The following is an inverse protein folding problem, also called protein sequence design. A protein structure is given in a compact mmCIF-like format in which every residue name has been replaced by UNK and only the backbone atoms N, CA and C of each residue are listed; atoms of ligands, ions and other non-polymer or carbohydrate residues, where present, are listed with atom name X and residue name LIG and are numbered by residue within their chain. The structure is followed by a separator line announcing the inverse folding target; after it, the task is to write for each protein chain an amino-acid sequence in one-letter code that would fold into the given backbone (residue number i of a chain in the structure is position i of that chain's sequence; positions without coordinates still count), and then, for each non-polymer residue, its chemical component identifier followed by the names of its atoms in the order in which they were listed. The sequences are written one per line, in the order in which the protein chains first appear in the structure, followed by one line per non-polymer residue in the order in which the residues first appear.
data_IF_084296347105
#
_entry.id   IF_084296347105
#
_cell.length_a   1.000
_cell.length_b   1.000
_cell.length_c   1.000
_cell.angle_alpha   90.00
_cell.angle_beta   90.00
_cell.angle_gamma   90.00
#
_symmetry.space_group_name_H-M   'P 1'
#
loop_
_entity.id
_entity.type
_entity.pdbx_description
1 polymer ?
#
# COMPACT_ATOMS: atom_id res chain seq x y z
N UNK A 1 -27.33 3.77 -21.93
CA UNK A 1 -26.31 4.45 -20.67
C UNK A 1 -25.46 3.43 -19.35
N UNK A 2 -26.39 1.89 -19.44
CA UNK A 2 -25.35 0.92 -18.67
C UNK A 2 -24.70 0.14 -19.82
N UNK A 3 -24.95 0.23 -20.77
CA UNK A 3 -24.20 -0.66 -22.34
C UNK A 3 -23.08 0.08 -22.92
N UNK A 4 -23.39 1.44 -22.66
CA UNK A 4 -22.01 2.89 -23.23
C UNK A 4 -21.37 2.72 -22.06
N UNK A 5 -21.45 2.17 -20.62
CA UNK A 5 -20.50 2.32 -19.51
C UNK A 5 -19.34 0.95 -19.69
N UNK A 6 -19.98 -0.20 -20.27
CA UNK A 6 -19.41 -1.93 -20.27
C UNK A 6 -18.77 -1.36 -21.06
N UNK A 7 -19.19 -0.97 -22.61
CA UNK A 7 -18.33 -0.71 -23.89
C UNK A 7 -17.43 0.42 -23.66
N UNK A 8 -17.11 1.15 -22.85
CA UNK A 8 -16.02 1.98 -22.14
C UNK A 8 -15.19 1.40 -21.64
N UNK A 9 -15.64 0.17 -20.63
CA UNK A 9 -15.00 -0.24 -19.72
C UNK A 9 -14.08 -1.21 -20.49
N UNK A 10 -14.22 -2.24 -21.54
CA UNK A 10 -14.24 -2.87 -22.06
C UNK A 10 -12.65 -1.94 -23.30
N UNK A 11 -13.22 -1.19 -23.97
CA UNK A 11 -11.67 -0.07 -24.92
C UNK A 11 -11.12 -0.08 -23.81
N UNK A 12 -10.76 0.39 -22.50
CA UNK A 12 -10.12 0.87 -21.55
C UNK A 12 -9.21 0.15 -21.54
N UNK A 13 -9.80 -1.87 -20.80
CA UNK A 13 -9.35 -2.25 -20.57
C UNK A 13 -8.20 -3.15 -21.55
N UNK A 14 -8.67 -2.79 -23.32
CA UNK A 14 -8.17 -3.09 -24.32
C UNK A 14 -6.89 -2.47 -24.61
N UNK A 15 -7.00 -1.18 -24.51
CA UNK A 15 -5.91 -0.10 -24.67
C UNK A 15 -5.05 -0.17 -23.62
N UNK A 16 -4.93 -0.08 -22.10
CA UNK A 16 -4.47 -0.82 -21.40
C UNK A 16 -3.44 -1.84 -21.64
N UNK A 17 -4.40 -3.18 -21.91
CA UNK A 17 -3.55 -4.83 -22.55
C UNK A 17 -2.29 -4.67 -23.92
N UNK A 18 -2.77 -3.47 -24.26
CA UNK A 18 -1.56 -3.11 -25.91
C UNK A 18 -0.32 -2.52 -25.19
N UNK A 19 -0.54 -1.77 -24.04
CA UNK A 19 0.78 -0.91 -23.28
C UNK A 19 1.69 -2.48 -22.47
N UNK A 20 2.99 -2.17 -22.93
CA UNK A 20 3.80 -2.98 -22.58
C UNK A 20 4.02 -2.64 -20.74
N UNK A 21 4.53 -4.55 -20.17
CA UNK A 21 4.49 -4.24 -18.70
C UNK A 21 5.38 -3.51 -18.45
N UNK A 22 5.38 -2.41 -17.45
CA UNK A 22 5.84 -0.78 -16.73
C UNK A 22 7.31 -1.68 -16.49
N UNK A 23 8.28 -0.59 -16.16
CA UNK A 23 9.46 -1.89 -16.07
C UNK A 23 9.89 -2.00 -14.62
N UNK A 24 9.09 -1.27 -13.79
CA UNK A 24 9.27 -1.48 -12.06
C UNK A 24 9.15 -2.91 -12.31
N UNK A 25 7.77 -4.14 -12.85
CA UNK A 25 7.38 -4.86 -12.49
C UNK A 25 8.65 -6.28 -13.12
N UNK A 26 9.54 -5.93 -13.93
CA UNK A 26 10.65 -6.34 -14.58
C UNK A 26 11.68 -6.15 -13.97
N UNK A 27 12.29 -4.71 -13.34
CA UNK A 27 13.30 -4.79 -12.83
C UNK A 27 13.43 -4.78 -11.63
N UNK A 28 12.45 -4.89 -10.97
CA UNK A 28 12.24 -4.93 -9.26
C UNK A 28 11.40 -6.58 -9.01
N UNK A 29 11.51 -7.56 -10.07
CA UNK A 29 10.70 -8.68 -9.85
C UNK A 29 11.07 -9.49 -8.61
N UNK A 30 12.56 -9.47 -7.82
CA UNK A 30 13.35 -10.10 -7.01
C UNK A 30 12.43 -9.80 -5.79
N UNK A 31 12.47 -8.23 -5.57
CA UNK A 31 11.47 -7.55 -4.18
C UNK A 31 9.95 -7.81 -4.51
N UNK A 32 9.39 -8.03 -5.41
CA UNK A 32 8.17 -8.34 -5.93
C UNK A 32 8.22 -9.84 -5.27
N UNK A 33 9.10 -10.61 -5.73
CA UNK A 33 8.76 -11.81 -5.35
C UNK A 33 8.66 -12.13 -3.91
N UNK A 34 9.76 -11.56 -3.22
CA UNK A 34 10.02 -11.57 -1.86
C UNK A 34 8.83 -11.16 -1.21
N UNK A 35 8.24 -9.81 -1.67
CA UNK A 35 6.77 -9.26 -1.34
C UNK A 35 5.69 -10.00 -1.33
N UNK A 36 5.44 -10.72 -2.72
CA UNK A 36 4.49 -12.01 -2.71
C UNK A 36 4.38 -13.00 -1.40
N UNK A 37 5.95 -13.32 -1.31
CA UNK A 37 5.97 -14.73 -0.36
C UNK A 37 5.91 -14.37 0.41
N UNK A 38 6.17 -13.01 1.38
CA UNK A 38 5.83 -12.71 2.44
C UNK A 38 4.59 -12.16 2.41
N UNK A 39 3.57 -11.36 1.93
CA UNK A 39 2.34 -11.37 1.73
C UNK A 39 1.55 -12.86 1.91
N UNK A 40 1.64 -13.79 1.66
CA UNK A 40 1.18 -15.09 1.21
C UNK A 40 1.62 -16.00 2.99
N UNK A 41 3.07 -15.89 3.14
CA UNK A 41 3.68 -16.52 4.11
C UNK A 41 3.62 -16.44 5.72
N UNK A 42 3.91 -14.75 5.64
CA UNK A 42 4.10 -14.56 7.14
C UNK A 42 2.68 -14.06 8.09
N UNK A 43 3.21 -15.06 8.88
CA UNK A 43 1.82 -15.19 10.05
C UNK A 43 1.29 -13.54 10.51
N UNK A 44 1.83 -12.78 10.34
CA UNK A 44 1.27 -11.43 10.89
C UNK A 44 0.70 -10.86 9.99
N UNK A 45 0.99 -10.96 8.63
CA UNK A 45 -0.11 -10.38 7.46
C UNK A 45 -0.89 -11.02 6.81
N UNK A 46 -1.41 -12.35 7.06
CA UNK A 46 -2.48 -13.06 7.09
C UNK A 46 -3.40 -12.87 8.25
N UNK A 47 -3.01 -12.47 9.23
CA UNK A 47 -3.76 -11.87 10.56
C UNK A 47 -4.58 -10.99 9.78
N UNK A 48 -3.29 -9.80 9.62
CA UNK A 48 -3.76 -8.57 8.99
C UNK A 48 -4.97 -8.43 7.99
N UNK A 49 -4.41 -9.43 7.21
CA UNK A 49 -5.47 -9.40 6.09
C UNK A 49 -6.86 -9.87 6.82
N UNK A 50 -7.28 -10.81 7.43
CA UNK A 50 -8.50 -10.78 8.27
C UNK A 50 -9.06 -9.69 9.56
N UNK A 51 -8.00 -9.08 9.67
CA UNK A 51 -8.36 -7.58 10.42
C UNK A 51 -9.05 -6.64 9.69
N UNK A 52 -8.09 -6.25 8.39
CA UNK A 52 -8.86 -4.86 8.01
C UNK A 52 -9.81 -5.67 6.69
N UNK A 53 -10.26 -6.32 6.79
CA UNK A 53 -11.67 -6.84 5.60
C UNK A 53 -12.67 -6.07 6.32
N UNK A 54 -13.25 -6.27 7.15
CA UNK A 54 -14.51 -5.44 7.45
C UNK A 54 -14.39 -3.72 7.25
N UNK A 55 -13.54 -3.22 7.06
CA UNK A 55 -12.92 -2.28 6.39
C UNK A 55 -12.70 -1.54 5.44
N UNK A 56 -12.21 -2.76 4.43
CA UNK A 56 -11.81 -2.49 2.52
C UNK A 56 -13.51 -2.02 1.94
N UNK A 57 -13.51 -1.38 1.33
CA UNK A 57 -15.01 -0.73 1.17
C UNK A 57 -14.53 -1.09 -0.70
N UNK A 58 -15.08 -2.36 -1.35
CA UNK A 58 -15.26 -3.05 -2.90
C UNK A 58 -15.30 -1.68 -3.68
N UNK A 59 -16.21 -1.36 -3.71
CA UNK A 59 -16.46 0.06 -4.82
C UNK A 59 -15.56 0.72 -5.15
N UNK A 60 -15.45 0.94 -6.18
CA UNK A 60 -14.51 1.94 -7.03
C UNK A 60 -13.03 1.45 -7.25
N UNK A 61 -12.65 0.57 -6.77
CA UNK A 61 -11.52 -0.31 -7.37
C UNK A 61 -10.62 -0.05 -6.20
N UNK A 62 -10.75 0.38 -5.02
CA UNK A 62 -10.17 0.55 -3.61
C UNK A 62 -10.50 -0.62 -2.33
N UNK A 63 -11.31 -1.66 -2.91
CA UNK A 63 -11.33 -2.61 -1.96
C UNK A 63 -9.71 -3.51 -2.04
N UNK A 64 -10.20 -5.00 -1.13
CA UNK A 64 -8.90 -5.79 -1.12
C UNK A 64 -8.00 -5.55 -2.21
N UNK A 65 -7.99 -5.90 -3.32
CA UNK A 65 -7.42 -5.90 -4.56
C UNK A 65 -6.26 -4.72 -4.86
N UNK A 66 -6.38 -3.65 -4.24
CA UNK A 66 -6.07 -2.39 -4.45
C UNK A 66 -5.20 -3.10 -3.22
N UNK A 67 -5.69 -2.34 -1.92
CA UNK A 67 -4.98 -2.78 -1.19
C UNK A 67 -3.85 -3.90 -0.89
N UNK A 68 -3.80 -5.32 -1.34
CA UNK A 68 -3.15 -6.09 -1.83
C UNK A 68 -1.78 -5.47 -2.43
N UNK A 69 -2.32 -5.16 -3.49
CA UNK A 69 -1.13 -4.93 -4.51
C UNK A 69 -0.84 -3.37 -3.72
N UNK A 70 -1.57 -2.83 -3.21
CA UNK A 70 -0.27 -1.40 -2.68
C UNK A 70 0.60 -1.70 -1.53
N UNK A 71 0.27 -2.85 -0.54
CA UNK A 71 1.18 -3.19 0.65
C UNK A 71 2.24 -4.41 -0.73
N UNK A 72 2.35 -4.78 -1.67
CA UNK A 72 2.84 -5.92 -2.08
C UNK A 72 4.30 -5.06 -2.89
N UNK A 73 3.36 -3.78 -3.50
CA UNK A 73 4.82 -2.57 -4.30
C UNK A 73 4.58 -1.86 -3.59
N UNK A 74 4.25 -1.75 -2.36
CA UNK A 74 5.43 -0.70 -1.21
C UNK A 74 6.33 -1.30 -0.26
N UNK A 75 5.97 -3.10 -0.15
CA UNK A 75 6.86 -3.93 0.33
C UNK A 75 8.30 -3.58 -0.88
N UNK A 76 7.80 -3.96 -1.77
CA UNK A 76 8.98 -4.03 -3.38
C UNK A 76 9.76 -3.05 -3.15
N UNK A 77 9.17 -1.92 -3.18
CA UNK A 77 10.12 -0.20 -3.13
C UNK A 77 10.85 -0.14 -1.60
N UNK A 78 10.75 -0.49 -0.62
CA UNK A 78 10.92 -0.11 0.38
C UNK A 78 12.45 -1.00 0.51
N UNK A 79 12.48 -2.44 0.05
CA UNK A 79 13.68 -3.24 -0.15
C UNK A 79 14.55 -2.43 -1.30
N UNK A 80 13.93 -2.57 -2.61
CA UNK A 80 14.87 -1.52 -3.45
C UNK A 80 15.25 -0.32 -3.34
N UNK A 81 14.87 0.91 -2.69
CA UNK A 81 15.18 1.83 -2.49
C UNK A 81 15.89 2.05 -0.51
N UNK A 82 15.74 0.93 0.32
CA UNK A 82 16.37 0.44 0.74
C UNK A 82 17.33 0.38 1.39
N UNK A 83 18.44 0.28 0.18
CA UNK A 83 19.78 -0.44 0.14
C UNK A 83 20.81 0.06 1.10
N UNK A 84 20.82 1.38 1.73
CA UNK A 84 21.70 1.62 2.77
C UNK A 84 21.28 1.00 4.60
N UNK A 85 20.02 0.52 4.43
CA UNK A 85 19.94 -0.14 5.46
C UNK A 85 20.46 -1.29 5.93
N UNK A 86 20.74 -1.94 7.00
CA UNK A 86 20.98 -3.42 7.10
C UNK A 86 19.65 -4.33 6.51
N UNK A 87 20.25 -5.52 5.53
CA UNK A 87 19.20 -6.24 5.06
C UNK A 87 17.81 -6.28 6.33
N UNK A 88 17.98 -6.77 7.38
CA UNK A 88 17.05 -7.29 8.11
C UNK A 88 16.04 -6.60 8.84
N UNK A 89 16.88 -5.10 8.72
CA UNK A 89 16.14 -3.71 8.84
C UNK A 89 15.06 -3.57 7.27
N UNK A 90 15.30 -3.55 6.42
CA UNK A 90 14.69 -3.41 5.41
C UNK A 90 13.91 -4.20 5.06
N UNK A 91 13.82 -5.64 5.45
CA UNK A 91 12.74 -6.39 5.36
C UNK A 91 11.92 -6.17 6.84
N UNK A 92 12.11 -5.51 7.87
CA UNK A 92 11.26 -5.44 8.82
C UNK A 92 10.66 -4.13 8.76
N UNK A 93 10.68 -3.34 8.06
CA UNK A 93 10.47 -1.69 6.89
C UNK A 93 9.54 -2.36 6.10
N UNK A 94 9.81 -3.39 5.07
CA UNK A 94 9.28 -4.07 3.89
C UNK A 94 7.77 -4.28 4.89
N UNK A 95 7.98 -5.49 6.02
CA UNK A 95 6.74 -5.89 6.77
C UNK A 95 5.82 -4.94 7.10
N UNK A 96 6.36 -3.59 7.88
CA UNK A 96 5.66 -2.12 7.94
C UNK A 96 4.75 -1.56 6.45
N UNK A 97 5.59 -1.74 5.57
CA UNK A 97 4.79 -1.49 4.50
C UNK A 97 3.73 -2.14 3.91
N UNK A 98 3.94 -4.01 4.13
CA UNK A 98 2.67 -4.37 3.83
C UNK A 98 1.18 -4.08 5.23
N UNK A 99 1.73 -3.79 6.06
CA UNK A 99 0.68 -3.39 7.03
C UNK A 99 0.12 -2.15 6.69
N UNK A 100 1.11 -1.00 5.98
CA UNK A 100 0.50 -0.09 5.82
C UNK A 100 -0.30 0.21 4.51
N UNK A 101 0.22 -0.94 3.63
CA UNK A 101 -0.50 -0.99 2.18
C UNK A 101 -1.98 -1.36 2.65
N UNK A 102 -2.38 -2.75 3.71
CA UNK A 102 -3.23 -3.37 3.48
C UNK A 102 -4.28 -2.44 4.26
N UNK A 103 -3.88 -1.18 5.29
CA UNK A 103 -4.45 -0.70 5.88
C UNK A 103 -4.90 1.22 5.25
N UNK A 104 -4.39 1.42 3.99
CA UNK A 104 -4.10 3.11 4.14
C UNK A 104 -5.51 3.57 3.62
N UNK A 105 -6.60 2.65 2.65
CA UNK A 105 -8.12 3.18 2.23
C UNK A 105 -8.92 2.66 3.58
N UNK A 106 -8.69 1.74 4.69
CA UNK A 106 -9.76 1.66 5.71
C UNK A 106 -10.89 2.15 6.16
N UNK A 107 -10.60 3.50 5.83
CA UNK A 107 -11.18 4.87 6.19
C UNK A 107 -12.09 5.43 5.01
N UNK A 108 -11.36 4.75 3.67
CA UNK A 108 -11.99 5.62 2.35
C UNK A 108 -13.00 6.94 2.24
N UNK A 109 -13.93 6.25 2.68
CA UNK A 109 -15.67 6.98 2.41
C UNK A 109 -15.42 8.50 3.50
N UNK A 110 -14.79 8.22 4.76
CA UNK A 110 -14.65 9.75 5.38
C UNK A 110 -13.37 11.08 5.04
N UNK A 111 -14.27 12.24 5.16
CA UNK A 111 -13.29 13.24 5.53
C UNK A 111 -11.89 13.14 6.00
N UNK A 112 -11.05 13.54 5.75
CA UNK A 112 -9.64 12.88 5.81
C UNK A 112 -9.33 11.64 5.83
N UNK A 113 -9.60 10.43 5.06
CA UNK A 113 -9.33 9.38 5.49
C UNK A 113 -8.08 8.89 5.57
N UNK A 114 -7.18 9.21 5.11
CA UNK A 114 -5.49 9.39 5.56
C UNK A 114 -5.47 9.35 7.53
N UNK A 115 -5.82 10.58 7.19
CA UNK A 115 -6.04 10.63 9.47
C UNK A 115 -6.36 9.34 10.04
N UNK A 116 -7.93 9.38 9.35
CA UNK A 116 -8.48 8.61 10.69
C UNK A 116 -7.70 7.14 10.08
N UNK A 117 -7.50 6.63 8.79
CA UNK A 117 -6.76 5.37 8.66
C UNK A 117 -6.00 5.06 9.04
N UNK A 118 -5.38 6.25 9.72
CA UNK A 118 -3.92 5.93 10.56
C UNK A 118 -4.06 5.97 12.14
N UNK A 119 -5.28 6.52 12.27
CA UNK A 119 -5.92 6.07 14.02
C UNK A 119 -6.75 4.82 13.67
N UNK A 120 -6.96 4.18 12.96
CA UNK A 120 -7.68 3.27 12.84
C UNK A 120 -6.45 1.96 12.91
N UNK A 121 -5.49 1.84 12.11
CA UNK A 121 -4.17 1.47 12.43
C UNK A 121 -3.56 1.15 13.13
N UNK A 122 -3.54 2.14 14.12
CA UNK A 122 -3.20 2.13 15.85
C UNK A 122 -3.97 1.13 16.46
N UNK A 123 -5.49 1.27 16.26
CA UNK A 123 -6.29 0.70 17.39
C UNK A 123 -5.97 -0.94 16.79
N UNK A 124 -6.08 -1.31 15.37
CA UNK A 124 -6.14 -2.84 14.61
C UNK A 124 -4.72 -3.39 15.56
N UNK A 125 -3.40 -2.52 15.11
CA UNK A 125 -2.07 -3.32 15.74
C UNK A 125 -1.99 -2.94 17.13
N UNK A 126 -2.85 -2.73 17.87
CA UNK A 126 -2.19 -2.37 19.03
C UNK A 126 -1.88 -3.78 19.79
N UNK A 127 -2.80 -4.35 19.53
CA UNK A 127 -2.93 -6.11 19.71
C UNK A 127 -1.93 -6.87 19.00
N UNK A 128 -1.06 -6.43 18.20
CA UNK A 128 0.06 -7.48 17.23
C UNK A 128 1.44 -7.28 17.82
N UNK A 129 2.37 -8.03 18.42
CA UNK A 129 3.83 -8.51 18.56
C UNK A 129 4.44 -7.74 17.75
N UNK A 130 4.26 -6.26 17.81
CA UNK A 130 4.95 -5.24 17.34
C UNK A 130 5.49 -4.42 18.41
N UNK A 131 6.63 -3.34 17.91
CA UNK A 131 7.18 -2.17 18.59
C UNK A 131 5.73 -1.08 18.85
N UNK A 132 5.93 0.04 19.43
CA UNK A 132 4.62 0.89 19.62
C UNK A 132 5.44 2.06 18.51
N UNK A 133 7.14 1.60 18.18
CA UNK A 133 7.17 2.39 17.23
C UNK A 133 7.31 2.08 15.66
N UNK A 134 7.28 0.67 15.53
CA UNK A 134 6.81 0.08 14.33
C UNK A 134 5.19 0.35 13.91
N UNK A 135 4.51 0.31 14.59
CA UNK A 135 2.99 0.77 14.91
C UNK A 135 2.78 2.35 14.55
N UNK A 136 3.55 2.95 14.91
CA UNK A 136 3.86 4.84 14.48
C UNK A 136 4.21 4.54 12.87
N UNK A 137 5.32 4.01 12.57
CA UNK A 137 5.49 4.35 11.17
C UNK A 137 4.79 3.79 10.34
N UNK A 138 4.02 2.86 11.06
CA UNK A 138 2.95 2.23 9.47
C UNK A 138 1.65 3.44 9.73
N UNK A 139 1.57 4.21 10.92
CA UNK A 139 0.29 5.13 10.90
C UNK A 139 0.65 6.23 10.49
N UNK A 140 2.27 6.62 10.56
CA UNK A 140 2.45 7.90 9.87
C UNK A 140 2.76 7.77 8.34
N UNK A 141 3.41 6.70 7.87
CA UNK A 141 3.04 6.56 6.59
C UNK A 141 1.41 6.81 6.43
N UNK A 142 0.40 5.93 6.95
CA UNK A 142 -0.78 5.89 6.31
C UNK A 142 -1.39 7.76 6.40
N UNK A 143 -0.97 8.75 7.81
CA UNK A 143 -1.57 9.85 7.20
C UNK A 143 -1.10 10.45 6.68
N UNK A 144 0.16 10.19 5.63
CA UNK A 144 0.71 11.11 4.62
C UNK A 144 0.64 10.60 3.07
N UNK A 145 0.03 9.45 3.08
CA UNK A 145 -0.05 8.40 1.90
C UNK A 145 -1.04 9.36 0.88
N UNK A 146 -1.65 10.32 0.87
CA UNK A 146 -2.40 11.42 0.36
C UNK A 146 -1.70 12.03 0.04
N UNK A 147 -1.43 12.70 -1.42
CA UNK A 147 -0.58 13.71 -1.80
C UNK A 147 -0.32 15.24 -1.05
N UNK A 148 1.02 15.47 -0.88
CA UNK A 148 1.20 16.02 -0.08
C UNK A 148 0.35 17.87 0.36
N UNK A 149 -0.29 17.52 1.40
CA UNK A 149 -1.90 18.43 1.52
C UNK A 149 -0.63 19.67 1.78
N UNK A 150 -1.04 21.04 1.61
CA UNK A 150 -0.62 22.74 1.30
C UNK A 150 -0.15 22.52 3.22
N UNK A 151 1.06 22.43 3.37
CA UNK A 151 1.42 22.11 5.31
C UNK A 151 1.78 20.68 5.70
N UNK A 152 1.77 20.00 5.01
CA UNK A 152 2.28 18.94 5.25
C UNK A 152 3.56 18.38 4.96
N UNK A 153 4.25 17.89 6.19
CA UNK A 153 5.55 17.78 5.63
C UNK A 153 5.99 16.16 5.42
N UNK A 154 6.97 15.56 4.84
CA UNK A 154 7.46 14.17 4.79
C UNK A 154 7.78 13.94 6.67
N UNK A 155 7.85 12.74 6.93
CA UNK A 155 8.20 12.17 8.41
C UNK A 155 9.77 12.85 8.17
N UNK A 156 10.41 13.20 9.50
CA UNK A 156 11.69 14.17 9.66
C UNK A 156 12.92 13.04 9.53
N UNK A 157 12.37 11.54 10.20
CA UNK A 157 13.00 10.19 10.02
C UNK A 157 13.29 9.36 8.83
N UNK A 158 14.54 8.85 8.92
CA UNK A 158 14.45 8.40 7.44
C UNK A 158 13.76 7.05 7.33
N UNK A 159 13.71 6.44 7.93
CA UNK A 159 12.66 5.25 8.17
C UNK A 159 11.64 5.27 7.63
N UNK A 160 10.51 6.64 8.76
CA UNK A 160 9.10 7.14 7.73
C UNK A 160 9.25 7.44 7.09
N UNK A 161 10.46 8.23 6.52
CA UNK A 161 10.26 8.78 5.42
C UNK A 161 10.24 7.70 4.14
N UNK A 162 11.28 7.08 4.16
CA UNK A 162 11.42 5.89 2.87
C UNK A 162 10.08 4.66 3.23
N UNK A 163 9.20 4.80 4.10
CA UNK A 163 7.87 4.25 4.11
C UNK A 163 7.08 4.43 4.01
N UNK A 164 7.01 6.05 4.11
CA UNK A 164 5.64 7.34 3.72
C UNK A 164 5.95 6.90 2.27
N UNK A 165 7.34 7.31 1.39
CA UNK A 165 7.42 7.42 0.30
C UNK A 165 7.16 6.24 -0.77
N UNK A 166 7.27 5.24 -0.09
CA UNK A 166 7.16 3.47 -0.71
C UNK A 166 5.55 3.46 -1.18
N UNK A 167 4.64 3.93 0.20
CA UNK A 167 3.24 3.86 0.69
C UNK A 167 2.70 4.68 -0.88
N UNK A 168 3.20 5.61 -0.55
CA UNK A 168 2.96 7.25 -1.52
C UNK A 168 3.28 6.41 -3.12
N UNK A 169 4.11 6.12 -3.21
CA UNK A 169 4.58 5.62 -4.71
C UNK A 169 3.40 3.96 -4.94
N UNK A 170 3.16 3.04 -4.02
CA UNK A 170 2.50 2.13 -4.65
C UNK A 170 1.40 2.62 -4.43
N UNK A 171 0.44 3.43 -3.21
CA UNK A 171 -1.19 3.83 -4.16
C UNK A 171 -1.37 4.65 -5.56
N UNK A 172 -0.32 5.15 -5.54
CA UNK A 172 -0.40 6.05 -7.32
C UNK A 172 -0.02 5.55 -8.22
N UNK A 173 0.89 3.74 -8.22
CA UNK A 173 1.49 2.95 -9.46
C UNK A 173 -0.15 2.47 -10.06
N UNK A 174 -0.79 3.72 -10.68
CA UNK A 174 -1.89 3.06 -11.46
C UNK A 174 -1.23 2.35 -13.26
N UNK A 175 -0.79 1.48 -12.87
CA UNK A 175 -0.29 1.56 -14.42
C UNK A 175 -0.97 0.04 -15.01
N UNK A 176 -2.59 -0.06 -14.55
CA UNK A 176 -3.42 -0.86 -15.37
C UNK A 176 -5.37 -0.23 -15.41
N UNK A 177 -5.97 -0.99 -15.26
CA UNK A 177 -7.39 -0.74 -15.79
C UNK A 177 -8.34 -0.65 -13.97
N UNK A 178 -7.66 -0.92 -13.21
CA UNK A 178 -8.37 -0.51 -11.94
C UNK A 178 -8.72 1.15 -11.49
N UNK A 179 -8.19 1.99 -12.91
CA UNK A 179 -9.00 2.83 -13.02
C UNK A 179 -10.59 2.98 -13.68
N UNK A 180 -10.85 2.18 -13.93
CA UNK A 180 -12.00 1.82 -14.56
C UNK A 180 -13.04 0.74 -14.36
#
# INVERSE_FOLDING_TARGET
MIETLKDLRRQARRMASLQPIPAFYMDCAVELQFAWDMFFDHPLILRLQEDCLPFLYDDYGHGVEHSKKVAQEACALVLVEGTALPPEDSRHLGLLAQFAGLLHDTCRLEPHHAEKGADLARMILKDYPISDRDRELAAQAIAVHEAFRPGQGLPEEPRARLLAGALHDADKFRWGPDNF
#
